data_IF_910539888034
#
_entry.id   IF_910539888034
#
_cell.length_a   1.000
_cell.length_b   1.000
_cell.length_c   1.000
_cell.angle_alpha   90.00
_cell.angle_beta   90.00
_cell.angle_gamma   90.00
#
_symmetry.space_group_name_H-M   'P 1'
#
loop_
_entity.id
_entity.type
_entity.pdbx_description
1 polymer ?
#
# COMPACT_ATOMS: atom_id res chain seq x y z
N UNK A 1 5.59 1.70 21.84
CA UNK A 1 6.93 1.48 21.34
C UNK A 1 7.23 1.21 22.62
N UNK A 2 7.84 -0.05 22.97
CA UNK A 2 8.94 -0.98 23.99
C UNK A 2 10.12 -0.48 23.76
N UNK A 3 10.56 -0.12 25.14
CA UNK A 3 11.96 0.74 25.25
C UNK A 3 12.78 -0.15 25.13
N UNK A 4 14.46 0.42 24.50
CA UNK A 4 15.88 -0.33 24.30
C UNK A 4 16.08 -0.39 25.52
N UNK A 5 17.16 -1.18 25.66
CA UNK A 5 17.51 -2.45 24.94
C UNK A 5 16.56 -3.35 25.22
N UNK A 6 15.55 -3.55 25.44
CA UNK A 6 14.69 -4.61 26.21
C UNK A 6 13.91 -5.08 24.87
N UNK A 7 13.49 -4.15 23.78
CA UNK A 7 12.87 -4.17 22.44
C UNK A 7 13.36 -5.79 22.21
N UNK A 8 13.12 -6.69 21.88
CA UNK A 8 13.34 -7.57 20.59
C UNK A 8 12.20 -8.37 20.02
N UNK A 9 11.99 -8.34 18.76
CA UNK A 9 10.89 -8.94 17.73
C UNK A 9 11.23 -10.24 17.92
N UNK A 10 11.90 -11.02 18.30
CA UNK A 10 11.89 -12.56 18.50
C UNK A 10 10.76 -12.69 19.89
N UNK A 11 10.67 -11.93 20.59
CA UNK A 11 9.78 -11.62 22.07
C UNK A 11 8.17 -12.09 21.80
N UNK A 12 7.73 -11.00 21.04
CA UNK A 12 6.67 -10.87 20.39
C UNK A 12 6.19 -11.91 19.67
N UNK A 13 7.56 -12.31 18.57
CA UNK A 13 7.27 -13.54 17.89
C UNK A 13 6.49 -14.84 18.09
N UNK A 14 7.35 -15.19 19.57
CA UNK A 14 7.24 -16.16 20.32
C UNK A 14 5.32 -16.36 21.20
N UNK A 15 5.33 -14.92 21.57
CA UNK A 15 3.82 -15.27 21.77
C UNK A 15 2.73 -15.00 20.62
N UNK A 16 3.39 -14.46 19.93
CA UNK A 16 2.06 -14.99 19.26
C UNK A 16 1.74 -16.09 18.39
N UNK A 17 2.97 -17.09 18.22
CA UNK A 17 3.24 -18.21 18.36
C UNK A 17 2.37 -19.16 19.51
N UNK A 18 2.52 -19.04 20.72
CA UNK A 18 2.25 -19.46 21.67
C UNK A 18 0.72 -19.31 21.89
N UNK A 19 0.47 -17.83 21.27
CA UNK A 19 -1.28 -17.95 21.47
C UNK A 19 -2.19 -18.98 19.93
N UNK A 20 -1.46 -18.73 19.33
CA UNK A 20 -2.02 -19.68 17.99
C UNK A 20 -1.80 -21.38 18.77
N UNK A 21 -0.63 -21.83 19.29
CA UNK A 21 -0.64 -22.93 19.82
C UNK A 21 -1.68 -23.19 20.40
N UNK A 22 -2.05 -22.53 21.87
CA UNK A 22 -3.43 -22.16 22.55
C UNK A 22 -4.73 -22.61 21.85
N UNK A 23 -4.54 -22.05 20.69
CA UNK A 23 -6.00 -22.51 19.96
C UNK A 23 -6.25 -23.53 19.35
N UNK A 24 -4.77 -24.60 19.37
CA UNK A 24 -4.62 -25.76 18.99
C UNK A 24 -3.82 -25.45 17.20
N UNK A 25 -3.58 -24.36 17.16
CA UNK A 25 -2.77 -24.17 15.60
C UNK A 25 -1.29 -24.01 15.88
N UNK A 26 -0.92 -25.22 14.98
CA UNK A 26 0.95 -25.14 15.30
C UNK A 26 0.74 -24.67 13.72
N UNK A 27 1.59 -23.06 14.26
CA UNK A 27 2.29 -22.64 13.04
C UNK A 27 3.92 -22.43 13.49
N UNK A 28 4.78 -22.15 12.53
CA UNK A 28 6.31 -21.90 12.40
C UNK A 28 6.95 -20.78 12.35
N UNK A 29 7.68 -19.88 12.60
CA UNK A 29 8.70 -18.72 11.96
C UNK A 29 9.15 -18.97 10.82
N UNK A 30 8.81 -18.35 9.99
CA UNK A 30 9.71 -18.61 8.45
C UNK A 30 9.98 -17.13 7.98
N UNK A 31 11.82 -17.52 7.61
CA UNK A 31 12.66 -16.35 6.93
C UNK A 31 12.70 -15.15 8.14
N UNK A 32 12.46 -14.56 7.68
CA UNK A 32 12.53 -12.99 8.38
C UNK A 32 10.72 -12.28 9.28
N UNK A 33 10.00 -12.79 8.84
CA UNK A 33 8.48 -12.23 8.92
C UNK A 33 7.50 -12.58 8.65
N UNK A 34 7.89 -13.95 8.45
CA UNK A 34 5.83 -14.95 7.94
C UNK A 34 5.63 -15.95 9.37
N UNK A 35 4.92 -16.36 9.60
CA UNK A 35 4.38 -17.25 10.22
C UNK A 35 3.30 -18.07 9.26
N UNK A 36 4.05 -19.21 9.32
CA UNK A 36 3.40 -20.60 8.64
C UNK A 36 2.60 -21.67 9.02
N UNK A 37 1.87 -22.35 8.73
CA UNK A 37 1.21 -23.41 9.15
C UNK A 37 1.62 -24.78 7.80
N UNK A 38 1.63 -25.84 8.08
CA UNK A 38 1.54 -27.36 7.37
C UNK A 38 0.02 -27.22 6.98
N UNK A 39 0.08 -27.33 5.88
CA UNK A 39 -1.17 -27.67 4.86
C UNK A 39 -1.12 -29.17 4.06
N UNK A 40 -2.16 -29.95 3.23
CA UNK A 40 -2.17 -31.26 2.48
C UNK A 40 -1.23 -30.50 1.36
N UNK A 41 -1.02 -29.03 0.80
CA UNK A 41 -0.33 -28.71 -0.47
C UNK A 41 1.24 -28.09 0.48
N UNK A 42 1.33 -28.19 1.48
CA UNK A 42 2.38 -28.19 1.94
C UNK A 42 2.25 -26.32 2.60
N UNK A 43 3.41 -25.91 2.99
CA UNK A 43 3.12 -24.80 4.03
C UNK A 43 2.87 -23.44 3.39
N UNK A 44 1.73 -22.96 4.37
CA UNK A 44 0.94 -21.57 4.14
C UNK A 44 1.55 -20.92 4.52
N UNK A 45 1.76 -19.58 4.26
CA UNK A 45 1.70 -18.29 5.18
C UNK A 45 0.03 -17.79 5.60
N UNK A 46 0.12 -17.68 7.10
CA UNK A 46 -0.60 -17.30 7.51
C UNK A 46 -0.86 -15.86 8.32
N UNK A 47 0.41 -15.00 8.64
CA UNK A 47 0.86 -14.26 8.97
C UNK A 47 2.38 -13.37 8.19
N UNK A 48 2.32 -12.02 7.94
CA UNK A 48 3.32 -11.23 7.74
C UNK A 48 3.35 -10.21 8.74
N UNK A 49 4.89 -9.74 9.07
CA UNK A 49 5.17 -8.95 10.14
C UNK A 49 6.46 -7.80 9.29
N UNK A 50 6.00 -6.60 9.88
CA UNK A 50 7.00 -5.77 9.91
C UNK A 50 7.45 -4.91 11.03
N UNK A 51 8.66 -4.32 11.44
CA UNK A 51 8.87 -3.59 12.34
C UNK A 51 9.87 -2.55 11.80
N UNK A 52 9.90 -1.28 13.13
CA UNK A 52 9.85 -0.17 13.31
C UNK A 52 10.99 0.44 14.35
N UNK A 53 12.48 0.69 14.08
CA UNK A 53 13.44 1.07 15.18
C UNK A 53 13.50 2.81 15.05
N UNK A 54 13.62 2.81 16.25
CA UNK A 54 14.10 4.32 16.73
C UNK A 54 15.44 3.89 17.79
N UNK A 55 16.10 5.42 17.79
CA UNK A 55 17.20 5.13 18.71
C UNK A 55 17.03 4.50 20.07
N UNK A 56 15.51 5.00 20.61
CA UNK A 56 15.49 4.10 22.30
C UNK A 56 14.41 3.85 21.97
N UNK A 57 13.74 3.17 20.97
CA UNK A 57 12.18 2.47 21.13
C UNK A 57 12.32 1.63 19.90
N UNK A 58 11.43 0.68 19.71
CA UNK A 58 10.59 -0.36 18.71
C UNK A 58 9.20 -0.79 18.72
N UNK A 59 8.45 -1.01 17.24
CA UNK A 59 7.73 -1.88 17.42
C UNK A 59 7.20 -3.21 16.46
N UNK A 60 6.97 -4.17 16.67
CA UNK A 60 6.49 -5.36 15.55
C UNK A 60 5.01 -5.54 16.04
N UNK A 61 4.66 -4.97 14.22
CA UNK A 61 3.27 -5.70 14.15
C UNK A 61 3.35 -6.38 13.48
N UNK A 62 2.39 -6.92 12.68
CA UNK A 62 2.10 -7.95 11.93
C UNK A 62 0.24 -8.36 11.60
N UNK A 63 0.03 -9.53 10.59
CA UNK A 63 -1.23 -9.73 10.51
C UNK A 63 -1.54 -11.52 10.67
N UNK A 64 -2.95 -11.71 11.02
CA UNK A 64 -3.07 -12.95 11.27
C UNK A 64 -4.63 -13.11 10.41
N UNK A 65 -4.51 -13.75 9.33
CA UNK A 65 -5.25 -14.40 8.24
C UNK A 65 -6.11 -15.35 8.62
N UNK A 66 -7.57 -14.27 9.86
CA UNK A 66 -8.20 -15.23 9.77
C UNK A 66 -9.68 -15.82 9.07
N UNK A 67 -10.00 -15.30 8.21
CA UNK A 67 -11.09 -15.29 7.16
C UNK A 67 -11.33 -14.46 6.27
N UNK A 68 -9.79 -13.79 5.51
CA UNK A 68 -9.83 -12.66 4.95
C UNK A 68 -10.68 -13.41 3.18
N UNK A 69 -10.98 -12.84 2.71
CA UNK A 69 -11.58 -12.83 1.24
C UNK A 69 -9.65 -12.61 -0.02
N UNK A 70 -9.58 -14.02 0.20
CA UNK A 70 -7.91 -14.20 -0.62
C UNK A 70 -7.86 -13.89 -1.74
N UNK A 71 -9.13 -14.06 -2.49
CA UNK A 71 -9.60 -13.57 -4.21
C UNK A 71 -9.48 -12.28 -4.12
N UNK A 72 -9.78 -11.07 -3.23
CA UNK A 72 -9.88 -9.83 -3.54
C UNK A 72 -8.61 -9.80 -2.81
N UNK A 73 -7.79 -10.30 -1.56
CA UNK A 73 -6.81 -9.84 -1.54
C UNK A 73 -5.40 -10.07 -3.00
N UNK A 74 -5.75 -11.21 -3.37
CA UNK A 74 -4.95 -11.84 -4.60
C UNK A 74 -5.02 -10.59 -6.01
N UNK A 75 -6.30 -10.27 -5.70
CA UNK A 75 -6.56 -8.80 -6.67
C UNK A 75 -5.84 -7.53 -6.63
N UNK A 76 -5.80 -6.95 -5.18
CA UNK A 76 -5.53 -5.67 -5.72
C UNK A 76 -3.62 -5.72 -4.94
N UNK A 77 -3.57 -7.01 -4.83
CA UNK A 77 -1.78 -6.94 -4.80
C UNK A 77 -1.25 -7.97 -6.14
N UNK A 78 -2.18 -7.53 -7.45
CA UNK A 78 -1.53 -8.22 -8.37
C UNK A 78 -1.37 -6.78 -9.44
N UNK A 79 -0.76 -5.73 -8.87
CA UNK A 79 -0.50 -4.91 -10.05
C UNK A 79 -0.52 -5.04 -11.62
N UNK A 80 -0.82 -3.75 -12.36
CA UNK A 80 -0.39 -4.11 -13.81
C UNK A 80 0.91 -3.97 -14.14
N UNK A 81 1.81 -5.34 -14.69
CA UNK A 81 3.44 -5.23 -14.84
C UNK A 81 3.39 -4.09 -15.76
N UNK A 82 3.00 -3.31 -16.57
CA UNK A 82 3.41 -2.55 -17.59
C UNK A 82 3.46 -1.36 -17.32
N UNK A 83 3.10 -0.77 -15.34
CA UNK A 83 3.07 0.73 -15.94
C UNK A 83 4.66 1.12 -14.58
N UNK A 84 5.47 0.75 -14.11
CA UNK A 84 6.55 1.01 -13.15
C UNK A 84 7.90 0.40 -13.18
N UNK A 85 8.81 1.11 -13.75
CA UNK A 85 10.20 1.23 -13.66
C UNK A 85 10.72 1.91 -12.09
N UNK A 86 9.86 1.08 -11.00
CA UNK A 86 10.29 1.86 -9.77
C UNK A 86 11.40 1.55 -8.72
N UNK A 87 12.27 2.51 -7.51
CA UNK A 87 13.40 1.95 -6.56
C UNK A 87 12.49 2.01 -5.82
N UNK A 88 12.55 0.57 -4.80
CA UNK A 88 12.21 0.15 -3.88
C UNK A 88 11.96 -0.81 -3.33
N UNK A 89 11.41 -1.13 -2.37
CA UNK A 89 11.29 -2.52 -1.73
C UNK A 89 10.05 -3.47 -2.43
N UNK A 90 10.60 -4.33 -3.42
CA UNK A 90 9.23 -4.96 -4.26
C UNK A 90 9.18 -6.49 -3.04
N UNK A 91 7.90 -6.36 -3.28
CA UNK A 91 6.82 -7.07 -2.31
C UNK A 91 7.01 -8.99 -2.17
N UNK A 92 7.74 -9.90 -1.70
CA UNK A 92 7.63 -10.84 -1.68
C UNK A 92 6.29 -11.47 -1.54
N UNK A 93 6.22 -12.21 -3.11
CA UNK A 93 4.72 -13.12 -2.83
C UNK A 93 5.09 -14.65 -2.54
N UNK A 94 3.75 -14.65 -1.20
CA UNK A 94 3.82 -16.45 -0.82
C UNK A 94 2.76 -16.46 -0.95
N UNK A 95 2.46 -17.55 -0.57
CA UNK A 95 1.41 -18.92 -0.86
C UNK A 95 0.48 -18.56 0.53
N UNK A 96 -0.70 -17.99 0.19
CA UNK A 96 -1.00 -17.68 1.87
C UNK A 96 -2.36 -18.63 2.58
N UNK A 97 -3.03 -18.97 2.90
CA UNK A 97 -3.78 -19.63 3.70
C UNK A 97 -4.99 -18.53 4.95
N UNK A 98 -5.90 -19.07 5.16
CA UNK A 98 -7.04 -18.54 6.10
C UNK A 98 -6.86 -19.77 7.47
N UNK A 99 -6.93 -19.13 8.74
CA UNK A 99 -6.66 -19.89 10.06
C UNK A 99 -8.23 -20.52 10.03
N UNK A 100 -9.64 -20.52 9.57
CA UNK A 100 -10.46 -20.65 9.29
C UNK A 100 -10.05 -22.32 8.68
N UNK A 101 -9.47 -22.02 7.47
CA UNK A 101 -9.34 -23.48 6.93
C UNK A 101 -8.61 -24.68 8.32
N UNK A 102 -8.04 -23.92 9.03
CA UNK A 102 -7.15 -25.35 10.07
C UNK A 102 -8.33 -25.23 11.73
N UNK A 103 -8.88 -23.78 11.76
CA UNK A 103 -9.91 -24.08 12.85
C UNK A 103 -11.37 -23.42 12.16
N UNK A 104 -11.89 -24.28 12.33
CA UNK A 104 -13.07 -23.71 11.53
C UNK A 104 -14.34 -22.99 13.09
N UNK A 105 -14.34 -21.82 12.85
CA UNK A 105 -15.12 -20.90 13.21
C UNK A 105 -14.22 -20.16 14.37
N UNK A 106 -12.74 -19.76 14.15
CA UNK A 106 -12.04 -18.93 14.49
C UNK A 106 -12.34 -17.65 14.57
N UNK A 107 -12.91 -16.87 16.01
CA UNK A 107 -13.15 -15.21 15.40
C UNK A 107 -12.09 -14.56 15.90
N UNK A 108 -12.53 -13.15 15.89
CA UNK A 108 -11.31 -12.18 15.88
C UNK A 108 -11.11 -12.28 17.85
N UNK A 109 -11.82 -12.17 18.10
CA UNK A 109 -12.60 -11.83 19.33
C UNK A 109 -11.26 -13.20 20.31
N UNK A 110 -11.44 -14.06 19.72
CA UNK A 110 -10.80 -15.58 20.61
C UNK A 110 -9.21 -15.44 20.34
N UNK A 111 -8.40 -14.77 18.99
CA UNK A 111 -7.47 -14.57 18.67
C UNK A 111 -7.21 -13.02 19.37
N UNK A 112 -7.68 -12.61 19.75
CA UNK A 112 -7.34 -11.06 20.64
C UNK A 112 -7.17 -11.77 22.11
N UNK A 113 -7.81 -12.66 22.44
CA UNK A 113 -7.91 -13.25 23.66
C UNK A 113 -6.58 -14.13 24.22
N UNK A 114 -6.59 -15.12 23.07
CA UNK A 114 -5.02 -16.07 23.26
C UNK A 114 -4.26 -15.48 23.04
N UNK A 115 -3.82 -13.94 22.31
CA UNK A 115 -3.11 -12.94 22.18
C UNK A 115 -2.66 -12.42 23.77
N UNK A 116 -3.86 -12.12 24.09
CA UNK A 116 -3.75 -10.95 25.35
C UNK A 116 -3.04 -12.26 26.60
N UNK A 117 -4.04 -13.13 26.55
CA UNK A 117 -3.32 -14.17 27.45
C UNK A 117 -1.46 -14.90 27.29
N UNK A 118 -1.27 -15.17 26.37
CA UNK A 118 0.06 -15.25 26.00
C UNK A 118 0.67 -14.17 26.22
N UNK A 119 0.47 -12.67 26.48
CA UNK A 119 1.03 -11.73 26.71
C UNK A 119 1.62 -11.47 27.85
N UNK A 120 0.18 -11.94 28.56
CA UNK A 120 0.20 -11.62 30.24
C UNK A 120 0.78 -13.31 30.76
N UNK A 121 1.05 -14.27 30.20
CA UNK A 121 1.75 -15.27 30.94
C UNK A 121 3.03 -15.14 30.06
N UNK A 122 3.54 -14.19 29.35
CA UNK A 122 4.83 -13.67 29.22
C UNK A 122 5.72 -12.94 29.85
N UNK A 123 4.76 -11.60 30.41
CA UNK A 123 5.47 -10.74 31.35
C UNK A 123 4.97 -11.11 32.56
N UNK A 124 3.79 -11.72 32.86
CA UNK A 124 3.79 -12.52 34.47
C UNK A 124 2.78 -11.15 35.14
N UNK A 125 2.17 -10.41 34.21
CA UNK A 125 1.25 -9.34 34.79
C UNK A 125 -0.11 -9.20 34.11
N UNK A 126 -0.79 -8.54 34.38
CA UNK A 126 -2.01 -8.66 33.76
C UNK A 126 -2.89 -6.98 34.23
N UNK A 127 -3.34 -6.45 32.81
CA UNK A 127 -3.96 -5.24 33.08
C UNK A 127 -5.37 -4.96 32.53
N UNK A 128 -5.69 -4.43 32.83
CA UNK A 128 -7.65 -4.26 31.92
C UNK A 128 -7.38 -3.38 30.74
N UNK A 129 -8.39 -4.28 29.60
CA UNK A 129 -8.16 -3.65 28.53
C UNK A 129 -8.90 -2.06 28.51
N UNK A 130 -7.73 -1.26 27.75
CA UNK A 130 -8.40 0.27 27.35
C UNK A 130 -9.04 -0.05 25.83
N UNK A 131 -10.16 0.77 25.67
CA UNK A 131 -10.99 0.34 24.29
C UNK A 131 -11.15 1.61 23.99
N UNK A 132 -10.37 2.42 22.48
CA UNK A 132 -10.14 2.98 21.92
C UNK A 132 -11.47 2.93 21.01
N UNK A 133 -12.30 4.05 21.10
CA UNK A 133 -13.67 4.09 20.04
C UNK A 133 -13.45 4.83 19.20
N UNK A 134 -13.72 4.59 17.57
CA UNK A 134 -13.88 5.56 16.49
C UNK A 134 -14.39 7.05 16.49
N UNK A 135 -15.62 6.94 17.37
CA UNK A 135 -16.42 7.67 17.80
C UNK A 135 -15.98 9.11 18.72
N UNK A 136 -14.59 8.81 19.35
CA UNK A 136 -14.38 9.79 20.06
C UNK A 136 -12.92 9.91 19.52
N UNK A 137 -12.65 11.10 19.31
CA UNK A 137 -10.89 11.24 19.35
C UNK A 137 -10.19 10.87 20.25
N UNK A 138 -9.37 10.53 20.15
CA UNK A 138 -8.54 9.78 21.04
C UNK A 138 -7.55 11.31 22.10
N UNK A 139 -7.52 11.18 23.12
CA UNK A 139 -6.67 11.84 24.22
C UNK A 139 -4.98 11.46 23.72
N UNK A 140 -4.34 11.59 23.01
CA UNK A 140 -3.04 11.00 22.70
C UNK A 140 -2.29 12.64 21.89
N UNK A 141 -1.03 12.68 22.54
CA UNK A 141 -0.34 13.95 21.98
C UNK A 141 -0.34 13.92 20.39
N UNK A 142 -0.66 14.82 19.68
CA UNK A 142 -0.49 15.02 18.60
C UNK A 142 -1.56 14.12 17.41
N UNK A 143 -2.50 13.56 18.02
CA UNK A 143 -3.29 12.79 17.22
C UNK A 143 -3.91 13.21 16.19
N UNK A 144 -4.65 14.31 16.43
CA UNK A 144 -5.67 15.05 15.07
C UNK A 144 -3.85 15.15 14.01
N UNK A 145 -3.26 16.16 14.33
CA UNK A 145 -1.74 15.95 13.20
C UNK A 145 -1.83 14.53 12.21
N UNK A 146 -0.90 13.49 13.42
CA UNK A 146 -0.79 12.42 12.84
C UNK A 146 -2.17 11.84 12.24
N UNK A 147 -3.08 11.91 12.00
CA UNK A 147 -4.20 11.30 11.99
C UNK A 147 -4.22 12.09 10.48
N UNK A 148 -4.07 13.38 10.28
CA UNK A 148 -3.97 14.02 9.14
C UNK A 148 -3.26 13.82 8.43
N UNK A 149 -2.20 13.96 8.82
CA UNK A 149 -0.83 12.87 7.88
C UNK A 149 -1.18 12.03 7.28
N UNK A 150 -1.51 10.54 8.10
CA UNK A 150 -1.76 9.37 7.88
C UNK A 150 -2.82 9.60 6.97
N UNK A 151 -3.42 10.26 6.66
CA UNK A 151 -4.77 10.20 5.56
C UNK A 151 -4.63 10.77 4.62
N UNK A 152 -3.74 12.01 4.75
CA UNK A 152 -2.84 12.87 3.38
C UNK A 152 -2.80 11.84 2.56
N UNK A 153 -2.89 12.65 0.72
CA UNK A 153 -2.35 11.88 -0.23
C UNK A 153 -0.84 11.82 -0.14
N UNK A 154 -0.16 12.87 0.08
CA UNK A 154 1.28 13.34 -0.14
C UNK A 154 2.04 12.21 0.56
N UNK A 155 0.96 11.92 1.75
CA UNK A 155 2.08 10.79 2.61
C UNK A 155 1.84 9.34 1.86
N UNK A 156 0.47 8.59 1.90
CA UNK A 156 -0.15 7.38 1.24
C UNK A 156 0.41 7.24 0.38
N UNK A 157 0.66 8.72 -1.23
CA UNK A 157 1.34 8.17 -2.33
C UNK A 157 2.33 9.07 -2.88
N UNK A 158 2.29 10.67 -2.15
CA UNK A 158 3.29 11.29 -2.96
C UNK A 158 4.49 10.57 -1.97
N UNK A 159 4.91 9.56 -0.91
CA UNK A 159 6.12 9.43 0.07
C UNK A 159 6.65 8.48 -1.18
N UNK A 160 6.60 8.10 -2.40
CA UNK A 160 6.73 7.00 -3.53
C UNK A 160 8.14 7.31 -3.80
N UNK A 161 9.05 6.38 -3.53
CA UNK A 161 10.64 6.52 -4.03
C UNK A 161 10.23 7.29 -5.67
N UNK A 162 11.11 7.75 -6.20
CA UNK A 162 11.69 8.58 -7.02
C UNK A 162 11.30 7.04 -8.64
N UNK A 163 10.76 7.49 -9.28
CA UNK A 163 10.39 6.36 -10.47
C UNK A 163 10.09 7.02 -11.96
N UNK A 164 9.89 6.36 -13.01
CA UNK A 164 9.69 6.85 -14.08
C UNK A 164 8.69 5.76 -14.63
N UNK A 165 7.81 6.80 -15.51
CA UNK A 165 6.47 5.57 -15.74
C UNK A 165 6.19 6.38 -17.29
N UNK A 166 6.58 4.86 -18.32
CA UNK A 166 6.58 5.46 -19.76
C UNK A 166 4.82 4.92 -19.86
N UNK A 167 4.00 5.85 -20.63
CA UNK A 167 2.69 5.72 -21.01
C UNK A 167 2.29 5.55 -22.67
N UNK A 168 1.59 4.51 -22.91
CA UNK A 168 1.10 4.52 -24.44
C UNK A 168 -0.17 4.72 -24.83
N UNK A 169 -0.33 5.20 -25.85
CA UNK A 169 -1.82 4.71 -26.31
C UNK A 169 -2.06 5.27 -27.83
N UNK A 170 -2.88 4.60 -28.53
CA UNK A 170 -3.22 4.24 -30.35
C UNK A 170 -4.63 5.29 -30.12
N UNK A 171 -5.09 6.94 -30.40
CA UNK A 171 -5.88 7.03 -31.38
C UNK A 171 -5.84 7.05 -32.75
N UNK A 172 -7.46 6.89 -32.76
CA UNK A 172 -7.85 7.62 -34.17
C UNK A 172 -6.53 8.65 -35.04
N UNK A 173 -6.61 9.63 -34.21
CA UNK A 173 -5.42 10.75 -34.76
C UNK A 173 -4.05 10.87 -34.62
N UNK A 174 -3.68 9.87 -33.74
CA UNK A 174 -2.41 9.20 -33.75
C UNK A 174 -1.87 8.60 -32.55
N UNK A 175 -0.48 8.26 -32.50
CA UNK A 175 -0.30 7.54 -31.27
C UNK A 175 0.28 8.28 -30.19
N UNK A 176 0.20 8.34 -29.09
CA UNK A 176 0.82 9.31 -27.98
C UNK A 176 1.80 8.45 -27.02
N UNK A 177 2.96 8.87 -26.68
CA UNK A 177 3.62 7.84 -26.17
C UNK A 177 4.27 8.91 -24.77
N UNK A 178 3.56 9.35 -23.30
CA UNK A 178 3.92 9.94 -22.39
C UNK A 178 5.05 9.41 -21.43
N UNK A 179 6.28 10.21 -21.29
CA UNK A 179 7.21 9.73 -20.55
C UNK A 179 7.17 10.78 -18.81
N UNK A 180 7.20 10.52 -17.49
CA UNK A 180 7.01 10.85 -16.59
C UNK A 180 8.18 10.52 -15.55
N UNK A 181 8.94 11.55 -15.01
CA UNK A 181 10.31 10.83 -13.99
C UNK A 181 8.97 11.57 -12.70
N UNK A 182 8.93 10.96 -12.19
CA UNK A 182 8.11 11.52 -10.61
C UNK A 182 8.79 11.51 -9.39
N UNK A 183 8.88 12.57 -8.64
CA UNK A 183 9.26 12.78 -7.35
C UNK A 183 8.65 13.42 -6.69
N UNK A 184 8.84 12.71 -5.15
CA UNK A 184 7.24 13.14 -3.94
C UNK A 184 6.16 12.96 -5.12
N UNK A 185 5.18 12.40 -5.67
CA UNK A 185 4.32 12.15 -6.19
C UNK A 185 4.42 13.75 -7.15
N UNK A 186 5.17 14.24 -7.63
CA UNK A 186 4.84 15.52 -8.68
C UNK A 186 5.92 14.69 -10.11
N UNK A 187 5.28 15.10 -10.91
CA UNK A 187 6.18 15.33 -12.28
C UNK A 187 7.27 16.30 -12.46
N UNK A 188 8.79 15.67 -12.09
CA UNK A 188 9.34 16.55 -12.40
C UNK A 188 9.89 16.68 -14.14
N UNK A 189 9.77 15.97 -14.66
CA UNK A 189 10.15 15.70 -16.21
C UNK A 189 8.69 14.89 -16.89
N UNK A 190 8.57 15.91 -17.78
CA UNK A 190 7.54 15.25 -18.75
C UNK A 190 8.02 15.31 -20.30
N UNK A 191 8.17 14.24 -20.54
CA UNK A 191 7.97 14.09 -22.52
C UNK A 191 7.26 13.47 -23.12
N UNK A 192 6.67 14.07 -24.33
CA UNK A 192 5.38 13.73 -25.40
C UNK A 192 6.49 13.21 -26.74
N UNK A 193 5.84 11.91 -27.40
CA UNK A 193 6.21 11.69 -28.49
C UNK A 193 4.87 11.27 -29.04
N UNK A 194 4.74 11.84 -30.66
CA UNK A 194 3.42 11.48 -31.14
C UNK A 194 3.70 11.40 -32.60
N UNK A 195 2.81 10.66 -33.28
CA UNK A 195 2.72 10.78 -34.62
C UNK A 195 1.74 11.25 -35.24
N UNK A 196 0.62 12.37 -34.53
CA UNK A 196 -0.39 13.09 -34.55
C UNK A 196 -0.15 14.34 -35.29
N UNK A 197 -0.18 14.43 -36.41
CA UNK A 197 -0.76 15.56 -37.56
C UNK A 197 -0.53 16.95 -36.66
N UNK A 198 -1.27 16.78 -35.84
CA UNK A 198 -1.23 18.55 -34.72
C UNK A 198 -0.42 18.37 -33.41
N UNK A 199 0.59 18.08 -33.47
CA UNK A 199 1.96 17.90 -32.38
C UNK A 199 1.45 19.13 -31.23
N UNK A 200 1.67 20.61 -31.95
CA UNK A 200 1.46 21.34 -30.54
C UNK A 200 0.85 21.61 -29.41
N UNK A 201 -0.29 20.77 -29.49
CA UNK A 201 -0.99 20.82 -28.29
C UNK A 201 -0.47 19.67 -27.17
N UNK A 202 0.18 18.35 -27.87
CA UNK A 202 1.08 17.25 -26.77
C UNK A 202 1.97 18.05 -26.38
N UNK A 203 2.63 18.67 -27.07
CA UNK A 203 4.19 19.57 -26.93
C UNK A 203 3.64 20.70 -25.90
N UNK A 204 2.47 21.81 -25.61
CA UNK A 204 2.49 22.59 -24.57
C UNK A 204 1.77 21.37 -23.40
N UNK A 205 1.58 19.90 -23.45
CA UNK A 205 1.02 19.44 -22.48
C UNK A 205 2.05 18.93 -21.39
N UNK A 206 2.90 19.12 -22.21
CA UNK A 206 4.30 17.93 -22.02
C UNK A 206 5.08 19.57 -20.76
N UNK A 207 4.95 20.37 -21.41
CA UNK A 207 5.53 21.10 -20.62
C UNK A 207 4.46 21.76 -19.22
N UNK A 208 3.26 21.93 -19.50
CA UNK A 208 1.99 22.35 -18.41
C UNK A 208 2.20 21.35 -17.40
N UNK A 209 2.42 19.94 -17.56
CA UNK A 209 3.06 18.90 -16.70
C UNK A 209 3.64 18.50 -15.73
N UNK A 210 5.23 19.69 -16.17
CA UNK A 210 6.26 19.87 -15.02
C UNK A 210 5.90 20.41 -13.95
N UNK A 211 5.79 19.99 -12.93
CA UNK A 211 5.24 20.16 -11.59
C UNK A 211 3.62 19.75 -11.21
N UNK A 212 3.25 19.25 -11.76
CA UNK A 212 2.12 19.04 -11.43
C UNK A 212 2.03 17.58 -10.83
N UNK A 213 1.22 17.50 -9.69
CA UNK A 213 0.77 16.10 -9.01
C UNK A 213 0.82 15.27 -9.84
N UNK A 214 1.64 13.96 -9.58
CA UNK A 214 1.33 12.96 -10.09
C UNK A 214 -0.26 12.10 -9.89
N UNK A 215 -1.37 12.64 -10.34
CA UNK A 215 -3.31 12.22 -10.31
C UNK A 215 -3.99 12.43 -10.67
N UNK A 216 -4.49 11.63 -11.05
CA UNK A 216 -6.15 11.67 -12.14
C UNK A 216 -6.14 12.85 -12.58
N UNK A 217 -7.04 13.56 -11.10
CA UNK A 217 -7.33 14.81 -11.26
C UNK A 217 -7.45 15.79 -11.80
N UNK A 218 -5.62 15.92 -11.45
CA UNK A 218 -4.55 17.14 -12.04
C UNK A 218 -4.07 16.71 -13.67
N UNK A 219 -4.18 15.60 -13.93
CA UNK A 219 -3.70 15.58 -15.24
C UNK A 219 -4.80 16.03 -16.28
N UNK A 220 -6.13 15.34 -16.06
CA UNK A 220 -7.28 16.03 -16.50
C UNK A 220 -7.57 17.19 -17.03
N UNK A 221 -7.28 18.09 -15.51
CA UNK A 221 -7.37 19.66 -15.23
C UNK A 221 -6.64 20.21 -16.55
N UNK A 222 -4.95 19.51 -16.53
CA UNK A 222 -4.44 20.37 -16.90
C UNK A 222 -4.77 20.09 -18.77
N UNK A 223 -4.65 18.75 -19.23
CA UNK A 223 -5.26 18.48 -20.50
C UNK A 223 -6.67 19.59 -20.85
N UNK A 224 -7.64 19.54 -19.85
CA UNK A 224 -8.61 20.14 -20.45
C UNK A 224 -8.53 21.86 -20.31
N UNK A 225 -7.55 22.57 -19.82
CA UNK A 225 -6.93 23.68 -19.96
C UNK A 225 -6.25 23.95 -21.28
N UNK A 226 -5.84 23.20 -21.92
CA UNK A 226 -5.17 23.31 -23.05
C UNK A 226 -6.25 23.50 -24.63
N UNK A 227 -7.43 23.32 -23.97
CA UNK A 227 -8.86 23.24 -25.06
C UNK A 227 -8.95 24.58 -24.99
N UNK A 228 -8.70 25.91 -23.92
CA UNK A 228 -9.02 27.33 -24.42
C UNK A 228 -7.97 27.80 -25.42
N UNK A 229 -6.39 26.92 -25.30
CA UNK A 229 -5.77 27.29 -26.57
C UNK A 229 -5.50 26.91 -27.70
N UNK A 230 -5.82 25.72 -27.70
CA UNK A 230 -6.46 24.68 -29.22
C UNK A 230 -7.49 24.29 -29.47
N UNK A 231 -8.77 25.06 -29.66
CA UNK A 231 -9.97 24.71 -29.67
C UNK A 231 -10.49 24.51 -31.09
N UNK A 232 -9.36 24.17 -32.14
CA UNK A 232 -9.25 22.75 -33.06
C UNK A 232 -9.31 21.69 -32.57
N UNK A 233 -8.71 21.63 -31.53
CA UNK A 233 -8.34 19.66 -31.39
C UNK A 233 -8.97 19.41 -30.06
N UNK A 234 -10.25 20.08 -29.45
CA UNK A 234 -11.05 19.36 -28.56
C UNK A 234 -11.28 18.08 -28.21
N UNK A 235 -11.69 17.49 -29.25
CA UNK A 235 -12.22 16.35 -29.25
C UNK A 235 -10.72 15.78 -29.17
N UNK A 236 -9.73 15.94 -29.47
CA UNK A 236 -8.50 14.99 -29.33
C UNK A 236 -7.89 14.92 -27.98
N UNK A 237 -8.00 16.30 -27.43
CA UNK A 237 -8.16 16.91 -26.09
C UNK A 237 -8.47 15.75 -24.99
N UNK A 238 -9.92 15.82 -25.65
CA UNK A 238 -10.64 14.96 -25.08
C UNK A 238 -10.56 13.33 -24.50
N UNK A 239 -10.11 12.97 -25.46
CA UNK A 239 -9.76 11.56 -25.96
C UNK A 239 -8.35 11.44 -24.86
N UNK A 240 -7.38 12.70 -24.84
CA UNK A 240 -6.26 12.37 -24.43
C UNK A 240 -6.47 12.42 -22.75
N UNK A 241 -7.38 13.17 -22.20
CA UNK A 241 -7.76 13.57 -21.17
C UNK A 241 -8.35 12.96 -20.21
N UNK A 242 -9.27 12.09 -21.25
CA UNK A 242 -10.00 10.96 -20.29
C UNK A 242 -9.17 9.41 -20.46
N UNK A 243 -8.22 9.20 -21.56
CA UNK A 243 -7.16 8.60 -21.09
C UNK A 243 -5.98 8.39 -19.98
N UNK A 244 -5.53 9.48 -20.15
CA UNK A 244 -4.22 10.03 -19.26
C UNK A 244 -5.33 9.76 -17.51
N UNK A 245 -6.09 10.24 -17.25
CA UNK A 245 -7.15 9.98 -16.08
C UNK A 245 -7.20 8.52 -16.00
N UNK A 246 -7.00 7.90 -17.03
CA UNK A 246 -7.27 6.34 -16.59
C UNK A 246 -5.92 5.25 -16.37
N UNK A 247 -4.84 6.02 -17.18
CA UNK A 247 -3.65 5.28 -17.25
C UNK A 247 -2.98 5.28 -16.06
N UNK A 248 -3.28 6.66 -14.96
CA UNK A 248 -2.08 6.54 -14.00
C UNK A 248 -3.04 6.85 -12.31
N UNK A 249 -4.66 5.57 -13.01
CA UNK A 249 -5.28 5.01 -11.66
C UNK A 249 -4.82 3.53 -11.23
#
# INVERSE_FOLDING_TARGET
>A
MAGKPEYDKTISTNIVLAALNSLGVMADASGRNDLVVKTAEGDRKVSGSAYRETKDRGFHHGTLLLNADLSRLANYLNPDKKKLAAKGITSVRSRVANLTELLPGISHEQVCQAVAEAFFAHYGERVEAEVISPDKTPDLPNFAETFALQSSWEWNFGQAPAFSHLLDERFTWGGVELHFDVEKGYITRAQVFTDSLNPAPQEALAERLQGCQYRAEILQQTCDALRVDFPEQEKELQELSAWIAGAVR
#
